data_IF_413274336547
#
_entry.id   IF_413274336547
#
_cell.length_a   1.000
_cell.length_b   1.000
_cell.length_c   1.000
_cell.angle_alpha   90.00
_cell.angle_beta   90.00
_cell.angle_gamma   90.00
#
_symmetry.space_group_name_H-M   'P 1'
#
loop_
_entity.id
_entity.type
_entity.pdbx_description
1 polymer ?
#
# COMPACT_ATOMS: atom_id res chain seq x y z
N UNK A 1 25.66 11.89 1.29
CA UNK A 1 26.88 10.80 0.43
C UNK A 1 25.89 10.20 -0.27
N UNK A 2 25.55 10.66 -1.38
CA UNK A 2 25.85 10.80 -2.64
C UNK A 2 25.91 9.47 -3.80
N UNK A 3 24.92 9.14 -4.43
CA UNK A 3 24.36 8.33 -5.34
C UNK A 3 26.14 8.73 -6.70
N UNK A 4 25.92 7.22 -7.06
CA UNK A 4 27.29 6.76 -8.22
C UNK A 4 26.18 6.46 -9.27
N UNK A 5 26.31 7.81 -10.55
CA UNK A 5 25.40 7.39 -11.45
C UNK A 5 26.45 6.87 -12.15
N UNK A 6 26.84 6.24 -13.03
CA UNK A 6 27.54 5.58 -14.13
C UNK A 6 26.69 6.00 -15.26
N UNK A 7 28.09 6.25 -16.19
CA UNK A 7 27.81 7.29 -17.13
C UNK A 7 28.34 6.91 -18.39
N UNK A 8 27.20 6.31 -19.87
CA UNK A 8 27.66 5.61 -20.52
C UNK A 8 27.87 7.02 -22.13
N UNK A 9 28.76 6.75 -22.79
CA UNK A 9 28.80 7.58 -23.47
C UNK A 9 28.40 7.40 -24.94
N UNK A 10 27.50 8.74 -24.83
CA UNK A 10 26.78 8.94 -26.10
C UNK A 10 27.59 8.80 -27.71
N UNK A 11 27.46 8.04 -28.73
CA UNK A 11 27.86 8.27 -29.82
C UNK A 11 26.73 9.04 -31.10
N UNK A 12 27.23 9.67 -31.35
CA UNK A 12 26.44 10.50 -32.05
C UNK A 12 26.27 9.89 -34.10
N UNK A 13 25.31 10.14 -34.25
CA UNK A 13 25.34 9.33 -35.70
C UNK A 13 25.30 10.60 -36.58
N UNK A 14 26.44 10.53 -37.83
CA UNK A 14 26.86 11.42 -38.71
C UNK A 14 26.28 10.84 -40.05
N UNK A 15 25.99 11.79 -40.91
CA UNK A 15 25.27 11.80 -42.06
C UNK A 15 25.63 11.84 -43.84
N UNK A 16 25.04 10.72 -44.38
CA UNK A 16 25.80 10.98 -45.67
C UNK A 16 24.54 10.32 -46.54
N UNK A 17 23.77 11.73 -47.13
CA UNK A 17 23.84 12.26 -48.54
C UNK A 17 23.05 11.51 -49.60
N UNK A 18 21.74 12.52 -49.58
CA UNK A 18 20.63 12.71 -50.73
C UNK A 18 21.73 12.69 -51.65
N UNK A 19 21.47 11.89 -53.30
CA UNK A 19 21.65 12.34 -54.50
C UNK A 19 20.13 12.02 -55.09
N UNK A 20 19.38 13.24 -55.41
CA UNK A 20 18.12 13.35 -56.46
C UNK A 20 19.34 14.41 -57.35
N UNK A 21 18.36 14.70 -58.61
CA UNK A 21 17.53 13.71 -59.67
C UNK A 21 17.96 14.28 -61.00
N UNK A 22 17.23 13.90 -61.80
CA UNK A 22 16.95 14.40 -62.99
C UNK A 22 15.66 13.91 -63.61
N UNK A 23 14.19 14.60 -63.68
CA UNK A 23 13.95 15.24 -64.74
C UNK A 23 13.65 14.37 -66.20
N UNK A 24 12.32 13.78 -66.41
CA UNK A 24 10.93 14.87 -66.32
C UNK A 24 10.30 14.48 -66.96
N UNK A 25 8.73 14.62 -66.36
CA UNK A 25 7.55 14.50 -67.11
C UNK A 25 6.80 13.59 -68.22
N UNK A 26 6.21 12.73 -68.28
CA UNK A 26 4.59 13.00 -68.89
C UNK A 26 3.76 12.60 -68.41
N UNK A 27 2.76 13.51 -67.85
CA UNK A 27 1.24 13.03 -67.29
C UNK A 27 0.90 12.63 -68.74
N UNK A 28 -0.06 11.53 -68.27
CA UNK A 28 -1.82 11.42 -68.96
C UNK A 28 -1.94 9.87 -68.38
N UNK A 29 -3.48 10.29 -67.47
CA UNK A 29 -4.76 9.69 -68.14
C UNK A 29 -4.95 8.15 -67.28
N UNK A 30 -5.96 8.31 -66.30
CA UNK A 30 -6.22 7.57 -65.55
C UNK A 30 -6.74 5.71 -66.78
N UNK A 31 -6.24 4.58 -66.05
CA UNK A 31 -6.85 3.74 -66.81
C UNK A 31 -6.56 2.55 -65.71
N UNK A 32 -7.76 1.70 -64.99
CA UNK A 32 -7.89 0.72 -64.23
C UNK A 32 -6.55 -0.34 -64.40
N UNK A 33 -6.52 -1.29 -62.95
CA UNK A 33 -5.38 -2.21 -63.29
C UNK A 33 -4.94 -3.18 -63.73
N UNK A 34 -3.98 -3.08 -64.95
CA UNK A 34 -3.77 -4.34 -65.64
C UNK A 34 -2.44 -5.47 -64.64
N UNK A 35 -3.28 -7.01 -64.44
CA UNK A 35 -2.80 -7.81 -63.56
C UNK A 35 -1.53 -7.86 -64.66
N UNK A 36 -0.66 -8.73 -63.62
CA UNK A 36 0.93 -8.84 -63.91
C UNK A 36 0.89 -9.85 -65.40
N UNK A 37 2.33 -10.48 -65.69
CA UNK A 37 2.61 -10.91 -67.16
C UNK A 37 2.21 -12.80 -66.49
N UNK A 38 0.54 -12.98 -67.10
CA UNK A 38 0.54 -14.68 -67.43
C UNK A 38 1.45 -15.29 -68.39
N UNK A 39 2.07 -16.28 -67.75
CA UNK A 39 2.93 -16.83 -68.42
C UNK A 39 2.14 -18.86 -69.23
N UNK A 40 2.20 -18.54 -70.35
CA UNK A 40 1.89 -19.95 -70.80
C UNK A 40 3.00 -20.84 -71.15
N UNK A 41 3.14 -21.93 -70.71
CA UNK A 41 4.31 -23.06 -71.33
C UNK A 41 3.69 -24.42 -71.44
N UNK A 42 4.18 -24.69 -72.69
CA UNK A 42 3.95 -26.48 -72.76
C UNK A 42 5.48 -27.44 -71.15
N UNK A 43 4.30 -28.36 -70.78
CA UNK A 43 5.16 -28.97 -69.77
C UNK A 43 5.74 -30.64 -70.38
N UNK A 44 4.91 -31.31 -71.47
CA UNK A 44 5.18 -32.57 -72.04
C UNK A 44 3.65 -32.64 -73.11
N UNK A 45 4.50 -32.99 -74.46
CA UNK A 45 3.81 -33.61 -75.43
C UNK A 45 3.76 -35.02 -75.63
N UNK A 46 3.03 -35.77 -75.76
CA UNK A 46 2.65 -36.98 -76.19
C UNK A 46 2.08 -37.27 -77.45
N UNK A 47 1.92 -38.42 -78.18
CA UNK A 47 1.54 -38.51 -79.47
C UNK A 47 -0.24 -37.84 -79.36
N UNK A 48 -0.48 -37.94 -78.60
CA UNK A 48 -2.18 -37.91 -78.24
C UNK A 48 -2.59 -36.70 -76.64
N UNK A 49 -1.29 -36.31 -75.87
CA UNK A 49 -2.00 -35.78 -74.90
C UNK A 49 -0.60 -34.56 -74.74
N UNK A 50 -1.60 -33.80 -74.38
CA UNK A 50 -0.50 -32.23 -74.45
C UNK A 50 -0.91 -31.47 -73.19
N UNK A 51 -0.14 -31.69 -71.83
CA UNK A 51 0.03 -30.97 -70.72
C UNK A 51 0.57 -29.25 -70.80
N UNK A 52 0.05 -28.48 -70.33
CA UNK A 52 0.48 -27.06 -70.37
C UNK A 52 0.39 -26.76 -68.81
N UNK A 53 1.16 -25.55 -68.60
CA UNK A 53 0.88 -24.49 -66.86
C UNK A 53 0.70 -23.24 -67.14
N UNK A 54 -0.36 -22.66 -67.13
CA UNK A 54 -0.21 -21.18 -67.38
C UNK A 54 0.05 -20.83 -65.48
N UNK A 55 0.88 -19.45 -65.66
CA UNK A 55 0.98 -19.17 -64.47
C UNK A 55 -0.06 -17.53 -64.63
N UNK A 56 -0.31 -16.97 -63.65
CA UNK A 56 -1.07 -16.35 -63.52
C UNK A 56 -1.45 -15.81 -61.88
N UNK A 57 -2.44 -14.94 -61.88
CA UNK A 57 -3.48 -14.90 -60.74
C UNK A 57 -4.46 -14.77 -61.62
N UNK A 58 -4.82 -16.46 -60.86
CA UNK A 58 -6.29 -16.75 -61.18
C UNK A 58 -7.72 -16.51 -60.17
N UNK A 59 -8.66 -15.68 -60.79
CA UNK A 59 -9.90 -15.49 -60.12
C UNK A 59 -10.81 -15.99 -60.95
N UNK A 60 -11.36 -16.76 -59.45
CA UNK A 60 -12.73 -17.16 -60.32
C UNK A 60 -12.80 -18.85 -60.08
N UNK A 61 -14.45 -19.77 -60.29
CA UNK A 61 -14.71 -20.86 -60.56
C UNK A 61 -13.16 -21.83 -61.90
N UNK A 62 -13.08 -22.99 -61.54
CA UNK A 62 -12.29 -23.71 -62.67
C UNK A 62 -13.09 -23.69 -64.05
N UNK A 63 -14.65 -23.61 -64.24
CA UNK A 63 -15.52 -23.52 -64.91
C UNK A 63 -15.61 -22.50 -65.65
N UNK A 64 -14.86 -21.30 -65.77
CA UNK A 64 -14.59 -20.26 -66.54
C UNK A 64 -13.73 -20.14 -67.32
N UNK A 65 -12.76 -21.45 -67.61
CA UNK A 65 -11.57 -21.68 -68.80
C UNK A 65 -12.07 -22.72 -69.46
N UNK A 66 -11.45 -22.15 -71.18
CA UNK A 66 -12.22 -22.79 -71.85
C UNK A 66 -10.55 -23.01 -72.51
N UNK A 67 -10.64 -24.22 -73.03
CA UNK A 67 -9.72 -24.31 -74.45
C UNK A 67 -10.03 -24.65 -76.05
N UNK A 68 -9.58 -23.99 -76.85
CA UNK A 68 -10.10 -24.01 -78.16
C UNK A 68 -8.83 -24.88 -78.67
N UNK A 69 -9.16 -25.99 -79.93
CA UNK A 69 -8.20 -26.05 -80.57
C UNK A 69 -8.15 -26.26 -82.43
N UNK A 70 -7.44 -25.45 -82.74
CA UNK A 70 -7.91 -24.87 -84.33
C UNK A 70 -9.08 -23.95 -84.50
N UNK A 71 -9.27 -23.39 -83.18
CA UNK A 71 -10.37 -22.41 -83.13
C UNK A 71 -11.84 -23.14 -82.59
N UNK A 72 -12.14 -24.63 -82.40
CA UNK A 72 -13.06 -25.29 -81.80
C UNK A 72 -12.41 -25.44 -80.25
N UNK A 73 -13.86 -25.27 -79.75
CA UNK A 73 -13.78 -25.59 -77.85
C UNK A 73 -13.78 -27.13 -77.87
N UNK A 74 -12.45 -27.33 -77.54
CA UNK A 74 -12.03 -29.12 -77.19
C UNK A 74 -12.79 -29.45 -75.33
N UNK A 75 -13.82 -30.64 -75.63
CA UNK A 75 -14.44 -31.38 -74.86
C UNK A 75 -13.21 -31.81 -73.83
N UNK A 76 -12.85 -32.05 -74.38
CA UNK A 76 -11.60 -33.23 -74.15
C UNK A 76 -10.32 -32.78 -73.23
N UNK A 77 -10.49 -31.63 -72.15
CA UNK A 77 -9.82 -31.09 -71.51
C UNK A 77 -9.89 -31.16 -69.81
N UNK A 78 -9.19 -31.64 -69.14
CA UNK A 78 -8.89 -32.09 -67.66
C UNK A 78 -7.59 -30.61 -67.03
N UNK A 79 -8.60 -29.34 -66.52
CA UNK A 79 -8.09 -28.29 -65.74
C UNK A 79 -7.93 -28.65 -64.05
N UNK A 80 -6.26 -28.49 -63.72
CA UNK A 80 -6.69 -28.02 -62.30
C UNK A 80 -5.63 -27.01 -61.64
N UNK A 81 -6.03 -27.16 -60.49
CA UNK A 81 -5.34 -25.77 -59.67
C UNK A 81 -4.39 -26.53 -59.27
N UNK A 82 -3.01 -25.93 -59.44
CA UNK A 82 -1.67 -26.59 -58.73
C UNK A 82 -1.12 -25.50 -57.97
N UNK A 83 -0.92 -25.55 -56.55
CA UNK A 83 -0.69 -25.00 -55.85
C UNK A 83 1.13 -25.31 -55.69
N UNK A 84 2.10 -24.60 -56.65
CA UNK A 84 3.21 -24.43 -56.24
C UNK A 84 3.56 -23.38 -55.11
N UNK A 85 3.71 -23.77 -53.91
CA UNK A 85 4.16 -23.59 -52.66
C UNK A 85 5.75 -23.75 -52.59
N UNK A 86 6.45 -22.57 -52.94
CA UNK A 86 7.83 -22.28 -53.01
C UNK A 86 8.18 -20.63 -53.48
N UNK A 87 7.50 -19.86 -52.44
CA UNK A 87 7.92 -18.67 -51.96
C UNK A 87 7.55 -18.08 -50.60
N UNK A 88 7.97 -18.03 -49.67
CA UNK A 88 7.68 -17.50 -48.43
C UNK A 88 7.43 -15.92 -49.03
N UNK A 89 5.56 -15.62 -48.18
CA UNK A 89 5.18 -14.49 -48.37
C UNK A 89 4.99 -14.73 -46.70
N UNK A 90 5.92 -13.82 -45.92
CA UNK A 90 5.68 -13.48 -44.65
C UNK A 90 4.81 -12.18 -44.43
N UNK A 91 3.64 -12.17 -44.03
CA UNK A 91 2.48 -10.77 -43.88
C UNK A 91 2.80 -11.18 -42.34
N UNK A 92 3.11 -9.74 -41.50
CA UNK A 92 3.44 -9.55 -39.85
C UNK A 92 1.55 -9.09 -40.10
N UNK A 93 0.71 -9.41 -38.92
CA UNK A 93 -0.46 -8.73 -38.62
C UNK A 93 -0.05 -7.73 -37.81
N UNK A 94 -0.41 -6.72 -38.38
CA UNK A 94 -0.48 -5.16 -37.92
C UNK A 94 -1.76 -5.19 -37.67
N UNK A 95 -2.40 -4.91 -37.05
CA UNK A 95 -3.70 -3.64 -36.25
C UNK A 95 -4.14 -2.78 -37.33
N UNK A 96 -5.50 -2.86 -37.34
CA UNK A 96 -6.64 -2.44 -37.89
C UNK A 96 -7.07 -1.40 -36.98
N UNK A 97 -6.48 0.30 -38.13
CA UNK A 97 -7.49 1.15 -37.73
C UNK A 97 -7.10 1.96 -39.30
N UNK A 98 -8.07 1.61 -39.94
CA UNK A 98 -9.27 3.15 -40.49
C UNK A 98 -10.14 2.46 -41.61
N UNK A 99 -11.05 3.88 -40.90
CA UNK A 99 -12.12 3.82 -42.25
C UNK A 99 -11.72 4.63 -43.40
N UNK A 100 -11.63 3.69 -44.55
CA UNK A 100 -11.82 4.41 -45.84
C UNK A 100 -11.88 3.07 -46.80
N UNK A 101 -12.88 3.16 -47.14
CA UNK A 101 -13.66 1.58 -47.84
C UNK A 101 -12.40 1.45 -48.99
N UNK A 102 -11.43 -0.08 -48.99
CA UNK A 102 -11.21 -0.57 -50.13
C UNK A 102 -11.35 -2.56 -49.94
N UNK A 103 -11.81 -2.74 -50.83
CA UNK A 103 -12.11 -3.96 -51.08
C UNK A 103 -11.16 -5.12 -50.24
N UNK A 104 -11.57 -6.09 -49.46
CA UNK A 104 -10.60 -6.84 -48.88
C UNK A 104 -10.69 -8.16 -50.22
N UNK A 105 -9.45 -8.17 -51.23
CA UNK A 105 -9.29 -9.32 -51.61
C UNK A 105 -9.45 -10.31 -50.52
N UNK A 106 -10.04 -11.35 -50.61
CA UNK A 106 -9.72 -12.88 -49.78
C UNK A 106 -9.00 -13.21 -50.14
N UNK A 107 -7.64 -13.26 -49.98
CA UNK A 107 -6.43 -13.96 -50.18
C UNK A 107 -6.53 -15.47 -50.30
N UNK A 108 -8.09 -16.11 -49.87
CA UNK A 108 -8.06 -17.34 -49.44
C UNK A 108 -8.12 -18.13 -50.48
N UNK A 109 -8.27 -17.81 -51.87
CA UNK A 109 -8.81 -18.37 -53.27
C UNK A 109 -7.69 -18.19 -54.27
N UNK A 110 -6.60 -17.66 -53.96
CA UNK A 110 -5.69 -17.21 -55.26
C UNK A 110 -4.81 -18.07 -55.49
N UNK A 111 -4.82 -18.87 -56.69
CA UNK A 111 -4.15 -19.75 -57.03
C UNK A 111 -2.84 -19.17 -58.30
N UNK A 112 -1.41 -19.05 -58.07
CA UNK A 112 -0.22 -18.82 -58.87
C UNK A 112 -0.38 -19.38 -60.05
N UNK A 113 -1.00 -20.85 -60.54
CA UNK A 113 -0.72 -21.43 -61.19
C UNK A 113 -1.86 -22.46 -61.86
N UNK A 114 -2.19 -23.05 -63.11
CA UNK A 114 -3.18 -23.56 -63.15
C UNK A 114 -2.58 -24.77 -64.30
N UNK A 115 -2.69 -26.08 -63.90
CA UNK A 115 -2.46 -27.00 -65.57
C UNK A 115 -3.72 -27.63 -66.31
N UNK A 116 -3.72 -27.92 -67.65
CA UNK A 116 -4.26 -27.98 -68.04
C UNK A 116 -3.72 -28.88 -69.01
N UNK A 117 -4.48 -30.24 -68.94
CA UNK A 117 -4.01 -31.37 -70.04
C UNK A 117 -5.21 -31.53 -71.64
N UNK A 118 -5.12 -31.38 -72.04
CA UNK A 118 -5.33 -31.90 -73.73
C UNK A 118 -5.13 -33.22 -74.17
N UNK A 119 -6.34 -33.86 -74.09
CA UNK A 119 -6.39 -35.51 -74.73
C UNK A 119 -6.99 -35.41 -75.99
N UNK A 120 -7.05 -36.52 -76.66
CA UNK A 120 -7.59 -37.32 -77.82
C UNK A 120 -6.83 -36.36 -78.95
N UNK A 121 -5.95 -36.12 -79.02
CA UNK A 121 -5.10 -35.86 -80.43
C UNK A 121 -4.54 -36.26 -81.20
N UNK A 122 -4.11 -36.73 -82.56
CA UNK A 122 -4.31 -37.23 -83.17
C UNK A 122 -2.15 -37.17 -83.36
N UNK A 123 -1.48 -38.19 -83.46
CA UNK A 123 -0.14 -37.94 -83.37
C UNK A 123 0.41 -37.63 -84.97
N UNK A 124 1.47 -37.04 -85.28
CA UNK A 124 2.18 -36.63 -86.13
C UNK A 124 1.63 -35.57 -86.99
N UNK A 125 0.44 -34.87 -86.17
CA UNK A 125 -0.04 -33.68 -86.49
C UNK A 125 0.46 -32.25 -85.88
N UNK A 126 0.31 -30.78 -86.35
CA UNK A 126 0.06 -29.84 -85.88
C UNK A 126 -0.81 -29.17 -85.32
N UNK A 127 -1.08 -28.40 -84.31
CA UNK A 127 -2.04 -27.72 -83.36
C UNK A 127 -1.67 -26.72 -83.17
N UNK A 128 -3.18 -25.56 -83.56
CA UNK A 128 -3.11 -24.43 -82.54
C UNK A 128 -3.80 -24.28 -81.40
N UNK A 129 -3.52 -24.22 -79.84
CA UNK A 129 -4.18 -24.42 -79.15
C UNK A 129 -4.74 -22.94 -78.85
N UNK A 130 -5.54 -22.69 -78.38
CA UNK A 130 -5.98 -21.41 -77.16
C UNK A 130 -6.79 -21.53 -75.73
N UNK A 131 -5.95 -20.46 -75.08
CA UNK A 131 -6.49 -20.54 -73.87
C UNK A 131 -7.40 -19.86 -73.35
N UNK A 132 -8.82 -19.61 -72.36
CA UNK A 132 -9.60 -18.31 -72.59
C UNK A 132 -10.36 -18.33 -71.58
N UNK A 133 -10.18 -17.47 -70.62
CA UNK A 133 -10.92 -17.02 -69.47
C UNK A 133 -12.34 -16.32 -70.12
N UNK A 134 -13.28 -16.81 -69.57
CA UNK A 134 -14.62 -16.04 -69.59
C UNK A 134 -15.30 -16.21 -68.33
N UNK A 135 -15.48 -14.41 -68.47
CA UNK A 135 -15.76 -14.04 -66.79
C UNK A 135 -17.90 -14.30 -67.01
N UNK A 136 -18.05 -14.24 -65.68
CA UNK A 136 -19.64 -15.10 -65.78
C UNK A 136 -20.30 -13.42 -65.48
N UNK A 137 -19.92 -12.26 -65.48
CA UNK A 137 -20.68 -11.37 -65.44
C UNK A 137 -20.46 -10.25 -66.97
N UNK A 138 -19.66 -10.96 -67.62
CA UNK A 138 -19.66 -9.96 -68.70
C UNK A 138 -19.12 -10.49 -70.26
N UNK A 139 -19.76 -10.74 -71.10
CA UNK A 139 -20.08 -11.72 -72.01
C UNK A 139 -18.84 -11.43 -72.94
N UNK A 140 -17.68 -11.47 -72.37
CA UNK A 140 -16.27 -11.10 -73.30
C UNK A 140 -15.66 -12.42 -72.56
N UNK A 141 -15.20 -13.17 -73.85
CA UNK A 141 -13.76 -13.89 -73.16
C UNK A 141 -12.21 -13.11 -73.82
N UNK A 142 -11.71 -13.41 -72.61
CA UNK A 142 -10.18 -12.98 -72.82
C UNK A 142 -9.32 -13.99 -73.03
N UNK A 143 -8.16 -13.72 -73.91
CA UNK A 143 -7.12 -14.72 -74.52
C UNK A 143 -5.73 -14.97 -73.66
N UNK A 144 -5.90 -15.94 -72.70
CA UNK A 144 -4.70 -15.55 -71.76
C UNK A 144 -3.56 -16.22 -72.71
N UNK A 145 -3.49 -17.51 -73.30
CA UNK A 145 -2.37 -17.92 -74.40
C UNK A 145 -3.16 -18.40 -75.36
N UNK A 146 -1.90 -18.82 -76.94
CA UNK A 146 -1.68 -19.35 -78.02
C UNK A 146 -1.01 -19.79 -77.99
N UNK A 147 -0.65 -21.29 -78.11
CA UNK A 147 0.75 -22.09 -78.63
C UNK A 147 0.26 -22.87 -79.66
N UNK A 148 1.35 -23.35 -80.56
CA UNK A 148 1.50 -24.16 -81.76
C UNK A 148 2.41 -25.77 -81.40
N UNK A 149 1.94 -26.78 -81.33
CA UNK A 149 2.61 -27.68 -81.30
C UNK A 149 2.90 -28.48 -82.22
N UNK A 150 3.69 -29.68 -82.26
CA UNK A 150 3.98 -31.21 -83.13
C UNK A 150 4.04 -32.19 -82.45
N UNK A 151 2.72 -33.30 -82.84
CA UNK A 151 3.42 -34.81 -82.34
C UNK A 151 3.99 -35.52 -82.66
N UNK A 152 5.09 -35.40 -83.72
CA UNK A 152 5.59 -36.61 -84.29
C UNK A 152 7.07 -36.88 -83.72
N UNK A 153 7.37 -38.50 -83.89
CA UNK A 153 8.52 -39.30 -83.06
C UNK A 153 9.96 -39.17 -84.33
N UNK A 154 10.95 -39.18 -83.66
CA UNK A 154 12.35 -38.63 -83.83
C UNK A 154 12.67 -40.06 -84.40
N UNK A 155 13.67 -40.32 -85.96
CA UNK A 155 14.42 -41.19 -86.10
C UNK A 155 13.99 -42.50 -86.62
N UNK A 156 13.91 -42.62 -88.02
CA UNK A 156 13.86 -43.46 -88.94
C UNK A 156 14.85 -43.33 -89.94
N UNK A 157 16.12 -43.59 -90.96
CA UNK A 157 16.59 -43.59 -92.21
C UNK A 157 17.42 -44.57 -92.54
N UNK A 158 17.38 -45.19 -93.68
CA UNK A 158 18.07 -45.94 -94.27
C UNK A 158 18.92 -47.08 -94.09
N UNK A 159 17.99 -48.52 -94.88
CA UNK A 159 19.05 -49.52 -95.33
C UNK A 159 18.48 -49.54 -96.63
N UNK A 160 19.61 -50.34 -97.54
CA UNK A 160 19.30 -51.14 -98.76
C UNK A 160 20.47 -51.94 -98.94
N UNK A 161 20.29 -53.02 -99.37
CA UNK A 161 20.82 -53.95 -100.08
C UNK A 161 21.58 -54.37 -101.11
N UNK A 162 22.60 -54.81 -101.95
CA UNK A 162 22.58 -55.34 -103.09
C UNK A 162 23.24 -56.19 -103.24
N UNK A 163 22.99 -57.51 -104.54
CA UNK A 163 23.20 -58.70 -104.36
C UNK A 163 24.75 -59.23 -104.91
N UNK A 164 24.96 -60.41 -105.27
CA UNK A 164 26.19 -60.83 -105.83
C UNK A 164 26.34 -61.00 -107.55
N UNK A 165 27.45 -60.91 -107.72
CA UNK A 165 27.82 -61.24 -109.54
C UNK A 165 27.68 -62.37 -110.01
N UNK A 166 27.78 -62.73 -111.29
CA UNK A 166 27.37 -63.90 -112.19
C UNK A 166 28.44 -64.75 -112.78
N UNK A 167 27.89 -65.62 -112.31
CA UNK A 167 29.00 -66.76 -113.21
C UNK A 167 30.49 -67.15 -113.50
N UNK A 168 30.99 -68.26 -113.04
CA UNK A 168 32.05 -68.81 -112.80
C UNK A 168 33.16 -69.08 -114.43
N UNK A 169 34.59 -68.71 -114.85
CA UNK A 169 34.87 -69.62 -115.85
C UNK A 169 35.57 -70.62 -115.55
N UNK A 170 35.48 -71.76 -116.18
CA UNK A 170 36.13 -72.77 -116.31
C UNK A 170 36.21 -73.82 -114.89
N UNK A 171 35.89 -75.13 -115.12
CA UNK A 171 36.03 -76.50 -114.09
C UNK A 171 37.14 -76.04 -112.77
N UNK A 172 37.96 -75.78 -114.13
CA UNK A 172 39.46 -76.34 -112.89
C UNK A 172 40.00 -74.79 -112.38
N UNK A 173 39.19 -73.70 -112.73
CA UNK A 173 40.15 -71.99 -112.05
C UNK A 173 38.43 -72.73 -110.92
N UNK A 174 37.59 -72.61 -111.14
CA UNK A 174 36.21 -73.06 -110.16
C UNK A 174 37.22 -73.87 -108.83
N UNK A 175 37.85 -74.61 -109.14
CA UNK A 175 37.89 -75.59 -107.96
C UNK A 175 39.20 -74.50 -107.31
N UNK A 176 39.91 -74.08 -107.97
CA UNK A 176 41.71 -73.41 -107.36
C UNK A 176 40.84 -72.16 -106.53
N UNK A 177 39.63 -71.42 -107.09
CA UNK A 177 38.88 -70.46 -106.76
C UNK A 177 37.92 -70.94 -105.37
N UNK A 178 37.30 -71.78 -105.78
CA UNK A 178 36.70 -72.19 -104.59
C UNK A 178 37.87 -73.18 -103.20
N UNK A 179 39.02 -73.45 -103.90
CA UNK A 179 40.12 -73.72 -102.97
C UNK A 179 40.26 -72.25 -102.11
N UNK A 180 40.95 -71.71 -103.09
CA UNK A 180 41.62 -70.15 -102.42
C UNK A 180 40.55 -69.45 -101.56
N UNK A 181 39.59 -69.38 -101.69
CA UNK A 181 38.16 -68.85 -101.47
C UNK A 181 37.79 -69.33 -100.27
N UNK A 182 38.27 -71.04 -100.39
CA UNK A 182 37.67 -71.61 -98.77
C UNK A 182 38.99 -71.46 -98.10
N UNK A 183 40.39 -70.99 -98.23
CA UNK A 183 41.20 -70.77 -97.71
C UNK A 183 41.12 -69.59 -96.98
N UNK A 184 40.98 -68.36 -98.02
CA UNK A 184 40.57 -66.77 -97.57
C UNK A 184 39.53 -67.04 -96.14
N UNK A 185 38.14 -68.04 -96.60
CA UNK A 185 37.43 -68.04 -95.85
C UNK A 185 37.62 -68.55 -94.43
N UNK A 186 38.09 -69.53 -94.19
CA UNK A 186 38.89 -70.25 -93.49
C UNK A 186 40.19 -69.24 -92.27
N UNK A 187 40.78 -68.54 -92.93
CA UNK A 187 41.48 -67.22 -92.67
C UNK A 187 40.52 -66.31 -92.31
N UNK A 188 39.31 -65.52 -92.67
CA UNK A 188 38.21 -64.93 -92.23
C UNK A 188 38.31 -65.57 -91.04
N UNK A 189 37.44 -66.66 -91.21
CA UNK A 189 36.75 -67.38 -89.58
C UNK A 189 37.40 -67.12 -88.34
N UNK A 190 38.90 -67.88 -88.72
CA UNK A 190 40.10 -67.85 -88.17
C UNK A 190 39.97 -66.19 -87.41
N UNK A 191 40.39 -65.42 -88.04
CA UNK A 191 40.66 -64.00 -87.82
C UNK A 191 39.29 -63.35 -86.93
N UNK A 192 38.29 -63.81 -87.66
CA UNK A 192 37.01 -63.07 -86.29
C UNK A 192 37.18 -63.92 -85.41
N UNK A 193 37.42 -65.59 -85.28
CA UNK A 193 37.67 -65.84 -83.94
C UNK A 193 38.56 -65.20 -82.80
N UNK A 194 39.44 -64.60 -83.53
CA UNK A 194 41.32 -64.71 -82.69
C UNK A 194 40.59 -62.80 -82.34
N UNK A 195 39.27 -62.28 -83.30
CA UNK A 195 39.09 -61.10 -82.84
C UNK A 195 38.24 -60.95 -81.84
N UNK A 196 36.84 -61.93 -81.78
CA UNK A 196 35.92 -62.08 -80.99
C UNK A 196 36.61 -62.82 -79.45
N UNK A 197 37.84 -63.86 -79.57
CA UNK A 197 38.82 -63.78 -78.17
C UNK A 197 39.26 -62.74 -77.79
N UNK A 198 39.73 -61.52 -78.70
CA UNK A 198 40.32 -60.57 -77.92
C UNK A 198 39.14 -59.68 -77.17
N UNK A 199 38.06 -59.58 -77.65
CA UNK A 199 36.89 -58.67 -77.51
C UNK A 199 36.13 -59.20 -76.53
N UNK A 200 35.73 -60.18 -76.08
CA UNK A 200 35.46 -61.00 -75.28
C UNK A 200 36.38 -60.76 -73.79
N UNK A 201 37.66 -60.84 -74.66
CA UNK A 201 39.14 -61.03 -73.12
C UNK A 201 38.93 -59.48 -73.11
N UNK A 202 38.76 -58.46 -73.67
CA UNK A 202 38.57 -56.91 -73.09
C UNK A 202 37.18 -57.11 -72.10
N UNK A 203 35.89 -57.51 -72.68
CA UNK A 203 34.94 -56.99 -72.10
C UNK A 203 35.11 -57.70 -70.67
N UNK A 204 35.84 -59.23 -70.69
CA UNK A 204 35.67 -59.67 -69.65
C UNK A 204 36.73 -59.14 -68.50
N UNK A 205 37.44 -58.43 -69.14
CA UNK A 205 38.52 -56.94 -68.56
C UNK A 205 37.68 -55.61 -67.89
N UNK A 206 36.97 -55.67 -68.35
CA UNK A 206 36.00 -54.28 -68.22
C UNK A 206 34.79 -54.73 -67.02
N UNK A 207 34.61 -56.03 -67.05
CA UNK A 207 33.66 -56.19 -66.36
C UNK A 207 34.23 -56.52 -64.69
N UNK A 208 34.99 -57.17 -64.82
CA UNK A 208 36.12 -57.32 -64.00
C UNK A 208 36.62 -55.86 -63.03
N UNK A 209 36.26 -54.80 -63.73
CA UNK A 209 37.30 -53.21 -63.42
C UNK A 209 36.04 -52.88 -62.63
N UNK A 210 34.77 -52.96 -63.80
CA UNK A 210 33.52 -52.38 -63.11
C UNK A 210 32.89 -53.20 -61.78
N UNK A 211 33.37 -54.13 -61.63
CA UNK A 211 32.95 -55.32 -60.51
C UNK A 211 33.75 -54.70 -59.30
N UNK A 212 35.28 -54.67 -59.65
CA UNK A 212 36.26 -53.56 -58.30
C UNK A 212 35.79 -52.63 -58.24
N UNK A 213 35.38 -52.08 -59.08
CA UNK A 213 34.61 -50.64 -58.89
C UNK A 213 33.41 -50.03 -58.09
N UNK A 214 32.48 -51.47 -58.32
CA UNK A 214 31.36 -51.37 -57.54
C UNK A 214 31.43 -51.91 -56.07
N UNK A 215 32.05 -53.02 -56.02
CA UNK A 215 32.98 -53.40 -54.59
C UNK A 215 33.16 -52.59 -53.89
N UNK A 216 34.28 -51.41 -54.10
CA UNK A 216 35.19 -50.78 -53.99
C UNK A 216 34.43 -49.59 -53.13
N UNK A 217 33.19 -49.09 -54.17
CA UNK A 217 31.96 -48.00 -53.90
C UNK A 217 31.38 -48.55 -52.70
N UNK A 218 31.10 -49.70 -52.74
CA UNK A 218 29.98 -50.57 -52.17
C UNK A 218 30.97 -50.15 -50.14
N UNK A 219 31.92 -50.77 -50.35
CA UNK A 219 32.76 -51.07 -49.07
C UNK A 219 32.99 -49.48 -48.27
N UNK A 220 33.08 -48.24 -49.24
CA UNK A 220 33.20 -47.36 -48.96
C UNK A 220 31.81 -46.80 -48.78
N UNK A 221 30.69 -47.09 -48.90
CA UNK A 221 29.41 -46.72 -48.92
C UNK A 221 29.16 -47.03 -47.53
N UNK A 222 29.53 -48.71 -46.86
CA UNK A 222 29.56 -49.15 -45.68
C UNK A 222 29.96 -48.27 -44.36
N UNK A 223 31.35 -47.82 -44.21
CA UNK A 223 31.88 -46.89 -43.53
C UNK A 223 30.99 -45.78 -43.79
N UNK A 224 30.10 -45.26 -44.38
CA UNK A 224 29.85 -43.42 -44.32
C UNK A 224 28.28 -44.14 -43.61
N UNK A 225 27.43 -45.05 -43.69
CA UNK A 225 26.22 -45.57 -43.32
C UNK A 225 26.27 -45.61 -42.25
N UNK A 226 27.90 -46.54 -41.76
CA UNK A 226 27.84 -46.89 -40.03
C UNK A 226 28.54 -45.01 -39.62
N UNK A 227 29.06 -44.65 -40.07
CA UNK A 227 29.00 -42.93 -39.61
C UNK A 227 27.40 -42.12 -39.67
N UNK A 228 27.04 -42.36 -40.40
CA UNK A 228 25.29 -41.73 -40.60
C UNK A 228 24.62 -42.17 -39.34
N UNK A 229 24.39 -43.43 -38.90
CA UNK A 229 24.09 -44.44 -37.97
C UNK A 229 24.38 -43.86 -36.55
N UNK A 230 25.96 -43.63 -36.03
CA UNK A 230 26.57 -43.55 -35.17
C UNK A 230 26.06 -41.84 -34.93
N UNK A 231 25.87 -40.95 -35.49
CA UNK A 231 25.50 -39.48 -35.60
C UNK A 231 23.99 -39.95 -35.43
N UNK A 232 23.11 -40.39 -36.18
CA UNK A 232 21.71 -40.96 -35.29
C UNK A 232 21.59 -40.87 -34.13
N UNK A 233 22.01 -42.26 -33.56
CA UNK A 233 22.34 -42.63 -32.02
C UNK A 233 22.58 -41.52 -30.97
N UNK A 234 23.88 -40.33 -31.65
CA UNK A 234 24.19 -39.61 -30.85
C UNK A 234 22.74 -38.08 -30.52
N UNK A 235 22.25 -37.90 -31.81
CA UNK A 235 21.33 -36.90 -32.27
C UNK A 235 19.90 -37.46 -31.69
N UNK A 236 19.94 -38.86 -31.29
CA UNK A 236 18.27 -39.34 -30.46
C UNK A 236 19.04 -39.70 -29.42
N UNK A 237 20.14 -39.50 -28.89
CA UNK A 237 20.78 -39.58 -27.27
C UNK A 237 20.60 -38.08 -26.36
N UNK A 238 20.67 -36.67 -27.83
CA UNK A 238 20.69 -35.53 -27.14
C UNK A 238 19.23 -34.95 -27.41
N UNK A 239 18.36 -35.31 -28.06
CA UNK A 239 16.85 -35.02 -28.22
C UNK A 239 16.57 -35.56 -26.75
N UNK A 240 16.50 -37.12 -26.31
CA UNK A 240 16.26 -37.26 -25.50
C UNK A 240 16.67 -36.63 -24.32
N UNK A 241 17.99 -36.25 -23.85
CA UNK A 241 18.55 -35.18 -23.23
C UNK A 241 17.97 -34.30 -23.33
N UNK A 242 17.59 -33.43 -24.35
CA UNK A 242 17.20 -31.96 -24.16
C UNK A 242 15.72 -32.40 -23.94
N UNK A 243 14.95 -33.65 -24.19
CA UNK A 243 13.41 -33.12 -24.23
C UNK A 243 13.47 -33.35 -22.13
N UNK A 244 14.46 -34.35 -21.45
CA UNK A 244 14.59 -34.09 -20.21
C UNK A 244 14.63 -33.04 -19.71
N UNK A 245 15.82 -32.12 -20.62
CA UNK A 245 16.24 -30.57 -19.72
C UNK A 245 14.82 -29.94 -20.16
N UNK A 246 14.39 -30.00 -20.94
CA UNK A 246 12.80 -29.26 -21.20
C UNK A 246 11.99 -29.11 -20.37
N UNK A 247 11.86 -30.63 -19.99
CA UNK A 247 10.52 -30.99 -19.34
C UNK A 247 10.89 -30.47 -17.95
N UNK A 248 12.20 -30.50 -17.19
CA UNK A 248 12.94 -29.80 -16.12
C UNK A 248 12.64 -28.54 -15.61
N UNK A 249 13.09 -28.06 -16.78
CA UNK A 249 13.02 -26.19 -16.76
C UNK A 249 11.42 -26.18 -16.81
N UNK A 250 10.64 -26.63 -17.42
CA UNK A 250 8.95 -26.46 -17.34
C UNK A 250 8.54 -26.49 -15.89
N UNK A 251 8.68 -28.00 -15.17
CA UNK A 251 8.50 -28.11 -13.83
C UNK A 251 8.99 -27.33 -13.01
N UNK A 252 10.53 -26.29 -12.85
CA UNK A 252 11.52 -25.66 -12.22
C UNK A 252 10.14 -23.80 -12.55
N UNK A 253 9.86 -23.45 -14.00
CA UNK A 253 9.24 -22.44 -14.04
C UNK A 253 7.85 -22.69 -13.58
N UNK A 254 7.03 -23.73 -13.91
CA UNK A 254 5.87 -23.63 -12.96
C UNK A 254 5.65 -23.76 -11.14
N UNK A 255 6.95 -24.24 -10.77
CA UNK A 255 7.55 -24.01 -9.50
C UNK A 255 7.66 -22.33 -8.69
N UNK A 256 8.46 -21.55 -9.78
CA UNK A 256 8.83 -20.30 -9.56
C UNK A 256 7.76 -19.59 -9.90
N UNK A 257 6.78 -19.43 -10.76
CA UNK A 257 5.45 -19.20 -10.92
C UNK A 257 4.46 -19.38 -9.74
N UNK A 258 4.03 -20.06 -9.23
CA UNK A 258 3.58 -20.85 -7.75
C UNK A 258 4.14 -20.14 -6.55
N UNK A 259 5.18 -20.34 -6.73
CA UNK A 259 5.85 -19.60 -5.57
C UNK A 259 5.88 -17.94 -5.89
N UNK A 260 5.50 -17.30 -6.97
CA UNK A 260 5.70 -16.09 -7.02
C UNK A 260 4.30 -15.43 -6.34
N UNK A 261 3.23 -16.43 -6.88
CA UNK A 261 1.72 -16.16 -6.52
C UNK A 261 1.88 -16.21 -5.28
N UNK A 262 2.30 -17.04 -4.40
CA UNK A 262 2.30 -17.58 -3.04
C UNK A 262 2.58 -16.24 -2.14
N UNK A 263 3.90 -15.93 -2.75
CA UNK A 263 4.51 -14.27 -2.37
C UNK A 263 3.47 -13.23 -2.78
N UNK A 264 3.21 -13.32 -3.75
CA UNK A 264 2.17 -11.56 -3.75
C UNK A 264 1.08 -11.99 -3.06
N UNK A 265 0.20 -13.15 -2.78
CA UNK A 265 -0.64 -13.46 -2.40
C UNK A 265 -0.18 -13.01 -0.64
N UNK A 266 0.54 -13.29 0.02
CA UNK A 266 1.62 -13.24 0.87
C UNK A 266 1.76 -11.74 1.44
N UNK A 267 2.09 -11.08 0.38
CA UNK A 267 2.24 -9.49 0.28
C UNK A 267 1.19 -8.79 0.43
N UNK A 268 0.19 -8.99 -0.03
CA UNK A 268 -1.09 -8.40 -0.47
C UNK A 268 -1.57 -8.81 1.16
N UNK A 269 -1.59 -9.94 1.48
CA UNK A 269 -2.75 -10.13 3.19
C UNK A 269 -1.53 -9.15 3.85
N UNK A 270 -0.11 -9.10 4.14
CA UNK A 270 0.65 -8.68 5.24
C UNK A 270 0.12 -6.88 4.95
N UNK A 271 0.24 -6.79 3.98
CA UNK A 271 -0.07 -5.06 3.53
C UNK A 271 -1.46 -4.44 3.80
N UNK A 272 -2.58 -5.44 3.73
CA UNK A 272 -4.12 -5.33 4.07
C UNK A 272 -3.81 -5.37 5.76
N UNK A 273 -3.16 -6.19 6.25
CA UNK A 273 -3.24 -6.15 7.34
C UNK A 273 -2.50 -4.76 8.31
N UNK A 274 -1.17 -4.30 7.19
CA UNK A 274 -0.15 -3.37 8.21
C UNK A 274 -1.38 -1.97 7.56
N UNK A 275 -2.07 -2.00 7.05
CA UNK A 275 -3.14 -0.57 6.58
C UNK A 275 -4.19 -0.83 7.90
N UNK A 276 -4.87 -2.35 7.59
CA UNK A 276 -5.82 -2.04 9.32
C UNK A 276 -5.08 -1.51 10.66
N UNK A 277 -3.80 -2.13 10.67
CA UNK A 277 -3.63 -1.61 12.05
C UNK A 277 -2.74 -0.72 11.91
N UNK A 278 -2.54 0.46 10.98
CA UNK A 278 -2.58 1.53 10.92
C UNK A 278 -3.55 2.32 11.18
N UNK A 279 -4.55 2.34 10.52
CA UNK A 279 -6.00 2.53 10.61
C UNK A 279 -6.20 2.53 12.33
N UNK A 280 -6.19 1.37 12.45
CA UNK A 280 -6.66 1.63 14.54
C UNK A 280 -5.63 2.07 14.84
N UNK A 281 -4.29 2.53 14.48
CA UNK A 281 -3.56 2.80 15.52
C UNK A 281 -3.67 4.82 15.23
N UNK A 282 -4.27 5.24 14.19
CA UNK A 282 -4.83 6.54 14.02
C UNK A 282 -5.86 7.10 14.68
N UNK A 283 -7.32 5.97 14.75
CA UNK A 283 -8.07 6.18 15.27
C UNK A 283 -7.84 6.30 16.81
N UNK A 284 -6.82 5.64 17.40
CA UNK A 284 -6.48 5.58 18.84
C UNK A 284 -6.00 6.66 19.15
N UNK A 285 -4.59 7.06 18.08
CA UNK A 285 -3.68 8.58 18.78
C UNK A 285 -5.41 9.50 18.73
N UNK A 286 -5.91 9.79 17.86
CA UNK A 286 -7.19 10.48 18.11
C UNK A 286 -8.05 10.71 19.00
N UNK A 287 -8.64 9.08 19.57
CA UNK A 287 -8.89 9.01 21.10
C UNK A 287 -8.46 9.35 21.85
N UNK A 288 -7.10 9.07 21.91
CA UNK A 288 -5.91 9.62 23.50
C UNK A 288 -5.88 11.31 23.15
N UNK A 289 -5.52 11.90 21.98
CA UNK A 289 -5.78 13.52 21.69
C UNK A 289 -7.35 13.76 22.38
N UNK A 290 -8.00 13.70 21.91
CA UNK A 290 -9.40 13.94 22.54
C UNK A 290 -9.55 13.86 23.87
N UNK A 291 -9.33 12.80 24.52
CA UNK A 291 -8.85 12.49 25.37
C UNK A 291 -8.53 13.09 26.61
N UNK A 292 -7.29 13.64 25.81
CA UNK A 292 -6.50 14.86 26.38
C UNK A 292 -6.76 15.86 26.54
N UNK A 293 -7.71 16.40 25.46
CA UNK A 293 -8.11 18.01 24.85
C UNK A 293 -9.45 18.06 26.61
N UNK A 294 -10.21 16.79 26.91
CA UNK A 294 -11.18 16.80 27.57
C UNK A 294 -10.89 16.77 28.83
N UNK A 295 -9.71 15.67 29.59
CA UNK A 295 -9.60 16.33 30.68
C UNK A 295 -8.83 17.24 30.96
N UNK A 296 -7.89 18.30 29.99
CA UNK A 296 -7.28 19.64 30.47
C UNK A 296 -8.25 20.76 30.48
N UNK A 297 -9.06 20.42 29.56
CA UNK A 297 -10.40 21.47 29.79
C UNK A 297 -11.40 21.20 31.17
N UNK A 298 -11.42 20.51 31.86
CA UNK A 298 -11.93 19.96 32.99
C UNK A 298 -10.61 20.31 34.04
N UNK A 299 -9.86 19.67 34.29
CA UNK A 299 -8.50 20.55 34.88
C UNK A 299 -8.40 21.93 35.08
N UNK A 300 -8.95 22.52 34.12
CA UNK A 300 -9.00 23.90 33.90
C UNK A 300 -9.89 24.63 34.39
N UNK A 301 -11.18 23.94 34.19
CA UNK A 301 -12.47 24.01 34.96
C UNK A 301 -12.06 23.87 37.03
N UNK A 302 -11.96 22.82 37.32
CA UNK A 302 -11.60 22.74 38.13
C UNK A 302 -10.35 23.72 39.30
N UNK A 303 -9.01 23.61 38.33
CA UNK A 303 -8.54 25.35 38.94
C UNK A 303 -8.79 26.16 38.98
N UNK A 304 -10.14 26.68 38.17
CA UNK A 304 -10.57 27.72 38.33
C UNK A 304 -11.66 28.03 39.45
N UNK A 305 -12.19 26.82 39.95
CA UNK A 305 -13.53 26.78 40.80
C UNK A 305 -12.49 26.60 42.12
N UNK A 306 -11.36 26.54 42.22
CA UNK A 306 -10.57 26.09 43.27
C UNK A 306 -9.81 27.39 43.54
N UNK A 307 -9.53 28.14 42.58
CA UNK A 307 -9.38 29.70 43.29
C UNK A 307 -10.20 30.69 42.97
N UNK A 308 -11.71 30.31 42.47
CA UNK A 308 -12.54 30.87 43.51
C UNK A 308 -13.20 30.81 44.79
N UNK A 309 -13.00 29.61 45.08
CA UNK A 309 -13.59 29.10 46.59
C UNK A 309 -12.11 29.26 47.33
N UNK A 310 -10.90 29.57 46.68
CA UNK A 310 -9.89 30.08 47.60
C UNK A 310 -10.04 31.86 47.75
N UNK A 311 -10.48 32.61 46.63
CA UNK A 311 -10.91 33.92 47.02
C UNK A 311 -12.11 34.03 47.78
N UNK A 312 -13.02 33.36 48.03
CA UNK A 312 -14.00 33.14 48.69
C UNK A 312 -13.65 32.81 50.43
N UNK A 313 -12.59 32.04 50.82
CA UNK A 313 -12.19 31.75 52.11
C UNK A 313 -11.16 32.84 52.20
N UNK A 314 -10.35 33.69 51.64
CA UNK A 314 -9.27 34.50 51.81
C UNK A 314 -10.55 35.70 52.30
N UNK A 315 -11.80 36.19 51.77
CA UNK A 315 -12.74 37.19 51.77
C UNK A 315 -13.55 36.92 53.33
N UNK A 316 -13.78 35.68 53.69
CA UNK A 316 -14.50 35.04 55.23
C UNK A 316 -12.89 34.89 56.03
N UNK A 317 -12.14 35.00 55.98
CA UNK A 317 -10.96 34.82 56.73
C UNK A 317 -11.07 36.57 56.96
N UNK A 318 -10.73 37.46 56.02
CA UNK A 318 -10.48 39.09 56.30
C UNK A 318 -12.06 39.49 57.27
N UNK A 319 -12.96 39.06 57.06
CA UNK A 319 -14.19 39.14 57.61
C UNK A 319 -14.12 38.79 59.04
N UNK A 320 -13.93 37.13 59.16
CA UNK A 320 -13.23 36.81 60.63
C UNK A 320 -12.50 37.71 61.50
N UNK A 321 -11.26 38.05 60.90
CA UNK A 321 -10.44 38.93 61.43
C UNK A 321 -11.28 40.51 61.78
N UNK A 322 -11.52 41.16 60.58
CA UNK A 322 -12.05 42.05 61.52
C UNK A 322 -12.85 42.04 62.35
N UNK A 323 -14.25 41.06 62.35
CA UNK A 323 -15.01 41.20 63.56
C UNK A 323 -14.53 40.60 64.76
N UNK A 324 -13.25 39.83 64.65
CA UNK A 324 -12.22 39.47 66.14
C UNK A 324 -11.88 40.95 66.97
N UNK A 325 -11.15 41.41 65.45
CA UNK A 325 -10.39 43.05 66.37
C UNK A 325 -11.82 43.68 66.91
N UNK A 326 -13.41 43.92 66.32
CA UNK A 326 -14.42 44.38 66.82
C UNK A 326 -14.73 44.14 67.98
N UNK A 327 -14.79 42.97 68.40
CA UNK A 327 -15.28 42.02 69.43
C UNK A 327 -13.80 42.45 70.58
N UNK A 328 -13.03 42.42 69.95
CA UNK A 328 -11.62 43.07 71.14
C UNK A 328 -11.53 44.02 71.79
N UNK A 329 -11.62 45.07 70.85
CA UNK A 329 -11.95 46.69 70.79
C UNK A 329 -13.45 46.51 72.19
N UNK A 330 -14.47 46.06 71.78
CA UNK A 330 -15.95 46.21 72.18
C UNK A 330 -15.61 45.72 73.72
N UNK A 331 -14.97 44.37 73.83
CA UNK A 331 -13.72 43.94 75.17
C UNK A 331 -13.51 45.08 75.69
N UNK A 332 -12.30 45.50 75.29
CA UNK A 332 -11.58 46.51 76.30
C UNK A 332 -12.52 47.73 76.45
N UNK A 333 -13.00 48.16 75.34
CA UNK A 333 -13.62 49.36 76.02
C UNK A 333 -15.00 49.58 77.38
N UNK A 334 -15.52 48.02 77.23
CA UNK A 334 -16.35 47.67 77.74
C UNK A 334 -15.69 47.47 79.49
N UNK A 335 -14.81 46.87 79.71
CA UNK A 335 -13.29 47.03 80.61
C UNK A 335 -13.24 48.30 80.79
N UNK A 336 -12.90 49.03 80.26
CA UNK A 336 -12.62 50.48 80.33
C UNK A 336 -13.44 51.41 81.21
N UNK A 337 -14.82 50.92 80.65
CA UNK A 337 -15.82 51.86 81.31
C UNK A 337 -16.29 51.21 82.32
N UNK A 338 -16.01 50.13 82.99
CA UNK A 338 -16.37 49.21 84.52
C UNK A 338 -15.13 49.79 85.35
N UNK A 339 -14.27 50.09 84.85
CA UNK A 339 -13.19 50.52 85.39
C UNK A 339 -13.02 51.99 85.82
N UNK A 340 -13.53 52.75 85.12
CA UNK A 340 -13.96 54.56 85.26
C UNK A 340 -15.18 54.62 86.02
N UNK A 341 -16.26 53.85 85.89
CA UNK A 341 -17.33 53.81 86.69
C UNK A 341 -17.49 53.24 88.29
N UNK A 342 -16.46 52.51 88.49
CA UNK A 342 -15.79 51.23 90.10
C UNK A 342 -15.24 52.76 90.59
N UNK A 343 -13.95 53.17 89.53
CA UNK A 343 -13.21 54.41 90.19
C UNK A 343 -13.97 55.71 90.38
N UNK A 344 -14.76 56.17 89.53
CA UNK A 344 -16.00 57.25 89.37
C UNK A 344 -16.49 57.15 91.41
N UNK A 345 -16.81 55.55 91.19
CA UNK A 345 -17.95 55.18 92.92
C UNK A 345 -16.94 55.28 93.79
N UNK A 346 -15.61 55.15 93.35
CA UNK A 346 -14.96 54.85 94.52
C UNK A 346 -14.09 56.09 95.04
N UNK A 347 -13.70 56.91 94.03
CA UNK A 347 -13.90 58.58 94.66
C UNK A 347 -14.54 59.29 94.95
N UNK A 348 -16.00 59.42 94.66
CA UNK A 348 -17.14 59.63 95.53
C UNK A 348 -17.31 59.24 96.98
N UNK A 349 -17.33 57.95 97.37
CA UNK A 349 -16.79 57.58 98.85
C UNK A 349 -15.34 58.00 99.54
N UNK A 350 -14.38 58.40 99.26
CA UNK A 350 -13.66 58.98 99.33
C UNK A 350 -13.42 60.53 99.58
N UNK A 351 -14.17 61.02 98.71
CA UNK A 351 -14.59 62.59 98.84
C UNK A 351 -15.73 62.32 100.22
N UNK A 352 -17.04 61.71 100.02
CA UNK A 352 -17.19 61.79 101.31
C UNK A 352 -16.96 61.49 102.54
N UNK A 353 -15.98 60.85 102.87
CA UNK A 353 -15.26 60.24 103.93
C UNK A 353 -14.33 61.46 104.25
N UNK A 354 -13.57 62.17 103.25
CA UNK A 354 -12.93 63.45 103.28
C UNK A 354 -13.60 64.73 104.11
N UNK A 355 -14.78 64.63 103.34
CA UNK A 355 -15.88 65.93 104.04
C UNK A 355 -16.24 65.52 105.33
N UNK A 356 -16.22 63.83 105.61
CA UNK A 356 -17.05 63.53 106.77
C UNK A 356 -15.52 63.98 108.19
N UNK A 357 -14.80 63.46 107.42
CA UNK A 357 -13.39 64.08 108.18
C UNK A 357 -13.24 65.54 108.47
N UNK A 358 -13.20 66.14 107.68
CA UNK A 358 -12.99 67.90 107.83
C UNK A 358 -14.12 68.09 108.86
N UNK A 359 -15.26 67.92 108.54
CA UNK A 359 -16.03 68.43 109.71
C UNK A 359 -16.20 67.81 111.04
N UNK A 360 -15.31 66.40 111.38
CA UNK A 360 -15.02 65.82 112.75
C UNK A 360 -14.09 66.63 113.00
N UNK A 361 -13.04 67.15 112.23
CA UNK A 361 -12.18 68.09 113.04
C UNK A 361 -12.56 69.11 112.71
N UNK A 362 -13.31 69.33 112.22
CA UNK A 362 -13.73 71.27 112.32
C UNK A 362 -14.66 70.98 113.82
N UNK A 363 -15.42 70.12 114.44
CA UNK A 363 -16.34 70.03 115.48
C UNK A 363 -15.03 69.74 116.44
N UNK A 364 -14.25 69.12 116.20
CA UNK A 364 -12.93 68.34 117.41
C UNK A 364 -11.84 70.27 117.78
N UNK A 365 -12.04 70.81 117.00
CA UNK A 365 -11.28 72.14 116.83
C UNK A 365 -12.00 72.93 117.84
N UNK A 366 -13.05 73.28 117.43
CA UNK A 366 -14.59 73.90 118.33
C UNK A 366 -14.44 73.52 119.92
N UNK A 367 -14.61 72.07 119.84
CA UNK A 367 -14.50 71.82 121.12
C UNK A 367 -13.27 71.88 121.84
N UNK A 368 -12.14 71.31 121.63
CA UNK A 368 -11.23 71.92 121.81
C UNK A 368 -11.26 73.74 122.15
N UNK A 369 -11.09 74.45 121.77
CA UNK A 369 -11.70 75.69 121.82
C UNK A 369 -12.55 76.67 122.95
N UNK A 370 -13.42 75.57 123.07
CA UNK A 370 -14.52 75.89 123.72
C UNK A 370 -13.81 75.60 125.49
N UNK A 371 -13.27 74.21 125.23
CA UNK A 371 -12.68 73.65 126.40
C UNK A 371 -11.64 73.90 126.94
N UNK A 372 -10.64 74.87 125.89
CA UNK A 372 -9.76 76.23 126.61
C UNK A 372 -10.65 77.33 127.34
N UNK A 373 -11.47 77.69 126.53
CA UNK A 373 -12.28 78.83 126.90
C UNK A 373 -12.52 78.25 128.47
N UNK A 374 -13.29 77.48 128.97
CA UNK A 374 -13.97 76.84 129.65
C UNK A 374 -12.73 76.53 131.17
N UNK A 375 -11.33 76.19 130.51
CA UNK A 375 -10.09 76.44 131.09
C UNK A 375 -10.14 77.67 131.59
N UNK A 376 -9.88 78.54 131.02
CA UNK A 376 -9.24 80.12 131.02
C UNK A 376 -10.68 80.15 131.89
N UNK A 377 -11.88 80.24 131.60
CA UNK A 377 -12.95 81.11 132.71
C UNK A 377 -12.68 80.42 133.67
N UNK A 378 -12.45 79.21 133.92
CA UNK A 378 -12.25 78.76 135.26
C UNK A 378 -11.31 78.88 136.39
N UNK A 379 -9.79 78.93 135.41
CA UNK A 379 -8.69 80.02 135.90
C UNK A 379 -8.96 81.15 136.16
N UNK A 380 -9.56 82.23 135.77
CA UNK A 380 -9.87 83.18 135.50
C UNK A 380 -11.04 83.39 137.13
N UNK A 381 -12.07 82.26 136.81
CA UNK A 381 -13.06 82.58 137.76
C UNK A 381 -12.05 81.72 139.39
N UNK A 382 -11.28 81.07 139.33
CA UNK A 382 -10.46 80.74 140.32
C UNK A 382 -9.68 81.48 140.63
N UNK A 383 -8.99 82.34 139.69
CA UNK A 383 -7.75 83.67 140.21
C UNK A 383 -8.97 84.61 140.82
N UNK A 384 -9.88 84.89 140.31
CA UNK A 384 -11.14 86.03 140.79
C UNK A 384 -11.04 85.42 142.31
N UNK A 385 -11.63 84.15 142.29
CA UNK A 385 -12.03 83.81 143.88
C UNK A 385 -10.66 83.74 144.85
N UNK A 386 -9.71 83.17 144.76
CA UNK A 386 -8.62 83.64 145.43
C UNK A 386 -8.74 84.63 145.35
N UNK A 387 -8.45 86.02 144.82
CA UNK A 387 -8.39 87.72 144.69
C UNK A 387 -9.39 87.54 145.89
N UNK A 388 -10.27 87.28 145.30
CA UNK A 388 -11.70 87.90 146.61
C UNK A 388 -11.19 87.35 147.99
N UNK A 389 -11.19 86.36 148.16
CA UNK A 389 -10.71 85.21 149.46
C UNK A 389 -9.42 86.30 150.54
N UNK A 390 -8.22 86.41 149.65
CA UNK A 390 -7.21 87.56 149.94
C UNK A 390 -7.76 88.93 150.23
N UNK A 391 -9.47 89.75 149.34
CA UNK A 391 -9.75 90.48 150.29
C UNK A 391 -10.95 90.46 150.97
N UNK A 392 -11.05 89.09 151.38
CA UNK A 392 -12.26 88.86 152.49
C UNK A 392 -11.41 88.69 153.95
N UNK A 393 -10.31 88.00 153.62
CA UNK A 393 -8.96 87.69 154.57
C UNK A 393 -8.81 89.38 155.53
N UNK A 394 -9.01 90.73 154.81
CA UNK A 394 -8.67 91.49 155.75
C UNK A 394 -9.23 92.15 156.51
N UNK A 395 -10.96 91.81 156.48
CA UNK A 395 -11.75 92.71 157.25
C UNK A 395 -12.69 91.29 158.21
N UNK A 396 -12.48 91.33 158.95
CA UNK A 396 -13.52 90.45 160.47
C UNK A 396 -13.94 89.29 159.99
N UNK A 397 -14.00 88.43 160.96
CA UNK A 397 -13.66 86.85 161.62
C UNK A 397 -14.89 86.14 161.67
N UNK A 398 -14.42 84.74 161.67
CA UNK A 398 -14.91 83.74 161.96
C UNK A 398 -16.26 83.56 163.32
N UNK A 399 -17.15 82.25 162.22
CA UNK A 399 -17.54 80.98 163.36
C UNK A 399 -18.51 80.46 162.86
N UNK A 400 -19.15 79.60 163.06
CA UNK A 400 -19.64 78.52 161.68
C UNK A 400 -21.02 77.33 161.65
N UNK A 401 -20.81 76.46 160.95
CA UNK A 401 -21.46 74.86 160.39
C UNK A 401 -22.69 74.52 161.04
N UNK A 402 -23.14 74.49 160.54
CA UNK A 402 -23.85 72.34 160.65
C UNK A 402 -25.37 71.83 159.99
N UNK A 403 -25.40 70.81 159.42
CA UNK A 403 -26.60 69.56 159.49
C UNK A 403 -27.31 69.32 158.00
N UNK A 404 -26.19 68.64 156.90
CA UNK A 404 -26.79 67.20 157.19
C UNK A 404 -28.20 66.81 156.66
N UNK A 405 -28.51 66.58 155.34
CA UNK A 405 -28.39 64.85 154.54
C UNK A 405 -29.53 64.19 154.48
N UNK A 406 -29.87 63.28 153.57
CA UNK A 406 -29.21 62.25 152.69
C UNK A 406 -29.51 62.15 151.15
N UNK A 407 -29.11 61.96 150.42
CA UNK A 407 -28.60 60.36 149.83
C UNK A 407 -29.38 60.00 149.18
N UNK A 408 -28.97 59.02 148.16
CA UNK A 408 -29.87 58.30 146.38
C UNK A 408 -28.77 57.87 145.64
N UNK A 409 -27.70 56.99 145.95
CA UNK A 409 -27.42 56.10 144.58
C UNK A 409 -27.47 55.78 143.47
N UNK A 410 -26.99 56.06 142.60
CA UNK A 410 -26.59 54.78 141.52
C UNK A 410 -27.32 54.69 140.61
N UNK A 411 -26.66 54.81 139.16
CA UNK A 411 -25.94 53.62 138.45
C UNK A 411 -25.87 53.85 137.10
N UNK A 412 -24.47 53.50 136.70
CA UNK A 412 -23.75 52.80 135.99
C UNK A 412 -24.19 52.80 134.44
N UNK A 413 -23.09 53.16 133.45
CA UNK A 413 -21.70 52.73 132.71
C UNK A 413 -22.23 50.93 132.29
N UNK A 414 -21.88 50.86 130.89
CA UNK A 414 -21.20 50.84 130.27
C UNK A 414 -22.13 50.46 128.51
N UNK A 415 -21.51 50.72 127.38
CA UNK A 415 -20.46 50.33 126.79
C UNK A 415 -20.66 48.83 126.93
N UNK A 416 -20.62 47.68 125.88
CA UNK A 416 -19.66 48.07 124.10
C UNK A 416 -19.97 46.37 123.55
N UNK A 417 -19.92 46.31 121.96
CA UNK A 417 -19.17 45.18 121.70
C UNK A 417 -20.25 43.79 121.01
N UNK A 418 -20.58 43.56 120.06
CA UNK A 418 -20.22 42.38 118.93
C UNK A 418 -20.88 40.84 118.73
N UNK A 419 -21.45 40.95 117.54
CA UNK A 419 -20.89 39.54 116.77
C UNK A 419 -21.74 38.49 117.51
N UNK A 420 -22.65 38.00 116.23
CA UNK A 420 -22.99 37.00 114.85
C UNK A 420 -24.23 35.86 115.67
N UNK A 421 -24.49 35.51 113.60
CA UNK A 421 -25.30 34.68 113.53
C UNK A 421 -26.47 34.13 113.67
N UNK A 422 -27.49 34.11 112.89
CA UNK A 422 -27.81 33.04 112.03
C UNK A 422 -29.26 33.57 110.97
N UNK A 423 -28.74 32.58 110.05
CA UNK A 423 -29.63 32.26 108.49
C UNK A 423 -31.06 32.94 109.06
N UNK A 424 -31.47 33.72 108.09
CA UNK A 424 -32.61 32.87 107.19
C UNK A 424 -33.06 33.61 105.87
N UNK A 425 -33.40 32.88 104.40
CA UNK A 425 -33.07 33.50 103.32
C UNK A 425 -34.69 33.99 103.12
N UNK A 426 -35.34 34.90 102.14
CA UNK A 426 -36.76 35.01 101.53
C UNK A 426 -36.63 35.95 100.57
N UNK A 427 -36.54 35.45 98.87
CA UNK A 427 -37.02 35.55 97.75
C UNK A 427 -36.37 36.48 96.62
N UNK A 428 -36.14 36.01 95.46
CA UNK A 428 -37.03 36.69 94.09
C UNK A 428 -36.16 37.99 93.86
N UNK A 429 -35.39 38.25 92.01
CA UNK A 429 -35.78 38.01 91.10
C UNK A 429 -34.74 37.60 90.37
N UNK A 430 -35.28 36.76 89.11
CA UNK A 430 -34.88 37.23 87.21
C UNK A 430 -33.42 37.78 87.03
N UNK A 431 -32.18 36.96 86.48
CA UNK A 431 -31.65 37.29 85.38
C UNK A 431 -30.96 36.20 84.70
N UNK A 432 -31.45 35.88 83.72
CA UNK A 432 -31.55 35.15 82.60
C UNK A 432 -30.07 34.74 81.89
N UNK A 433 -29.46 33.91 82.15
CA UNK A 433 -28.13 34.03 81.12
C UNK A 433 -28.13 33.11 80.12
N UNK A 434 -28.10 32.70 79.23
CA UNK A 434 -27.74 31.92 77.71
C UNK A 434 -26.96 31.84 77.96
N UNK A 435 -26.13 30.43 77.91
CA UNK A 435 -24.82 29.67 77.60
C UNK A 435 -24.98 29.49 76.17
N UNK A 436 -24.37 29.27 75.11
CA UNK A 436 -23.95 28.83 73.84
C UNK A 436 -23.27 27.36 74.46
N UNK A 437 -23.76 26.13 74.28
CA UNK A 437 -23.19 24.84 74.38
C UNK A 437 -21.98 24.43 72.83
N UNK A 438 -20.88 24.65 73.14
CA UNK A 438 -19.53 24.94 72.57
C UNK A 438 -19.57 22.68 72.38
N UNK A 439 -20.05 22.68 71.54
CA UNK A 439 -19.45 21.20 71.14
C UNK A 439 -18.73 21.23 69.93
N UNK A 440 -17.47 20.93 70.69
CA UNK A 440 -15.61 20.57 69.87
C UNK A 440 -16.03 18.85 69.17
N UNK A 441 -16.27 19.29 68.11
CA UNK A 441 -16.61 17.64 67.38
C UNK A 441 -15.38 17.41 66.56
N UNK A 442 -14.56 16.84 67.45
CA UNK A 442 -13.51 15.87 66.63
C UNK A 442 -13.43 14.38 65.78
N UNK A 443 -13.71 14.50 65.10
CA UNK A 443 -13.50 13.27 64.24
C UNK A 443 -12.98 13.70 62.45
N UNK A 444 -12.24 13.29 62.40
CA UNK A 444 -12.23 12.74 60.78
C UNK A 444 -12.74 11.38 60.53
N UNK A 445 -12.58 11.72 58.84
CA UNK A 445 -12.65 10.57 57.96
C UNK A 445 -14.53 10.36 57.34
N UNK A 446 -14.42 9.85 56.50
CA UNK A 446 -15.64 9.34 55.64
C UNK A 446 -16.66 10.45 54.65
N UNK A 447 -16.63 11.08 53.85
CA UNK A 447 -17.45 11.22 52.66
C UNK A 447 -16.71 10.46 51.75
N UNK A 448 -18.25 10.11 50.91
CA UNK A 448 -17.95 8.43 50.07
C UNK A 448 -17.84 9.27 48.79
N UNK A 449 -16.80 8.67 47.72
CA UNK A 449 -16.87 8.84 46.76
C UNK A 449 -17.62 7.97 45.83
N UNK A 450 -18.89 8.11 45.59
CA UNK A 450 -19.48 7.47 44.13
C UNK A 450 -19.19 7.96 43.43
N UNK A 451 -17.64 7.15 42.64
CA UNK A 451 -17.06 7.67 41.08
C UNK A 451 -16.62 5.96 40.85
N UNK A 452 -17.43 5.18 40.60
CA UNK A 452 -16.76 3.93 39.51
C UNK A 452 -16.08 3.98 38.10
N UNK A 453 -15.05 4.19 38.64
CA UNK A 453 -14.29 3.77 37.65
C UNK A 453 -13.41 2.50 37.45
N UNK A 454 -14.18 1.79 35.69
CA UNK A 454 -13.52 0.58 35.63
C UNK A 454 -11.89 0.65 35.13
N UNK A 455 -10.76 -0.10 35.15
CA UNK A 455 -9.74 -0.57 35.09
C UNK A 455 -8.90 -1.39 36.15
N UNK A 456 -8.59 -2.86 35.81
CA UNK A 456 -8.76 -3.58 34.45
C UNK A 456 -8.08 -4.61 34.71
N UNK A 457 -7.79 -5.51 33.67
CA UNK A 457 -6.61 -7.11 33.32
C UNK A 457 -6.98 -8.21 33.59
N UNK A 458 -7.09 -9.08 33.03
CA UNK A 458 -6.84 -10.66 32.90
C UNK A 458 -6.73 -11.05 31.50
N UNK A 459 -5.20 -10.85 31.33
CA UNK A 459 -4.45 -11.60 30.45
C UNK A 459 -4.01 -12.79 30.62
N UNK A 460 -4.93 -14.31 29.88
CA UNK A 460 -3.88 -15.29 30.07
C UNK A 460 -4.68 -15.92 28.16
N UNK A 461 -3.81 -16.35 27.74
CA UNK A 461 -3.98 -16.98 26.38
C UNK A 461 -3.76 -18.72 26.52
N UNK A 462 -4.23 -19.22 25.43
CA UNK A 462 -4.50 -21.16 25.60
C UNK A 462 -5.22 -21.83 26.07
N UNK A 463 -5.77 -22.21 24.73
CA UNK A 463 -6.11 -23.52 24.60
C UNK A 463 -5.68 -25.20 25.19
N UNK A 464 -6.77 -25.80 25.16
CA UNK A 464 -6.86 -26.55 23.77
C UNK A 464 -8.32 -27.79 24.12
N UNK A 465 -8.69 -28.58 23.25
CA UNK A 465 -9.21 -29.44 23.04
C UNK A 465 -10.50 -29.83 22.28
N UNK A 466 -11.23 -30.02 21.35
CA UNK A 466 -11.31 -31.40 20.97
C UNK A 466 -13.17 -31.68 21.76
N UNK A 467 -14.15 -31.71 21.14
CA UNK A 467 -14.69 -33.11 20.46
C UNK A 467 -16.42 -32.82 19.68
N UNK A 468 -16.48 -33.06 18.65
CA UNK A 468 -17.77 -33.81 18.96
C UNK A 468 -19.20 -33.37 18.22
N UNK A 469 -19.54 -33.35 16.86
CA UNK A 469 -20.82 -34.13 16.48
C UNK A 469 -22.11 -33.02 16.47
N UNK A 470 -23.04 -33.51 15.60
CA UNK A 470 -24.14 -33.38 15.24
C UNK A 470 -25.13 -32.43 15.50
N UNK A 471 -25.50 -31.70 14.85
CA UNK A 471 -27.08 -31.50 13.73
C UNK A 471 -26.83 -30.40 12.77
#
# INVERSE_FOLDING_TARGET
MSARQEHMPNVPPQPHQKLDPLIRDRQASIGEPKTGPSGCYASYVFEKVVGFFVTGVFTGSLDSYIVRVNQVQWRQTVIKLVNVSDSSITVKPDEATDESGSTVIDVSNTYDTILITVHGLTGGTVYEMEILQVHPDSSYEDTIGRIKICTAPADTNSRQPIAPPSRPLSPVTTLLDTLSQSQVTLSEVKNSIKRSRKDHAKKMSTIRHEIDQIRSKCESNDKTDERVRRKLLSFKSTVKQLEADIKAAEEESKHLEQKAKDYADGYTALKNEWKQQMEILEERKKAEQKAREEFSMKLDGIEAEKSAINAKREKLLAKKERLTSDISKIESDLDQAIQEELGRRKAAREAKMERRKKLVNEFSDAITQMENGVKELKSRTQNNYSTYQNQVQSNFPQLPSHLDAPGGSASNIDGNESSNFTNLNNNNNSSSSVEPNIVINNNANDFEFTGSGVLGNGFFGHDPTSNDKSN
#
